data_IF_091403088411
#
_entry.id   IF_091403088411
#
_cell.length_a   1.000
_cell.length_b   1.000
_cell.length_c   1.000
_cell.angle_alpha   90.00
_cell.angle_beta   90.00
_cell.angle_gamma   90.00
#
_symmetry.space_group_name_H-M   'P 1'
#
loop_
_entity.id
_entity.type
_entity.pdbx_description
1 polymer ?
#
# COMPACT_ATOMS: atom_id res chain seq x y z
N UNK A 1 -1.57 -8.71 -10.95
CA UNK A 1 -0.96 -8.08 -12.32
C UNK A 1 0.20 -6.78 -11.24
N UNK A 2 -0.49 -6.61 -10.39
CA UNK A 2 0.49 -5.45 -9.12
C UNK A 2 2.10 -5.95 -9.15
N UNK A 3 2.86 -6.19 -8.44
CA UNK A 3 4.07 -6.48 -8.96
C UNK A 3 4.63 -6.67 -10.37
N UNK A 4 4.18 -7.31 -11.70
CA UNK A 4 4.78 -7.15 -12.82
C UNK A 4 4.71 -5.53 -13.21
N UNK A 5 3.72 -5.12 -12.70
CA UNK A 5 3.24 -3.81 -13.45
C UNK A 5 3.89 -2.24 -12.50
N UNK A 6 4.58 -2.77 -11.34
CA UNK A 6 5.57 -2.08 -10.18
C UNK A 6 6.89 -1.92 -11.21
N UNK A 7 7.44 -3.24 -11.23
CA UNK A 7 8.88 -3.44 -11.53
C UNK A 7 9.21 -3.59 -13.20
N UNK A 8 7.99 -3.41 -14.06
CA UNK A 8 8.62 -2.94 -15.32
C UNK A 8 8.29 -1.94 -16.12
N UNK A 9 7.35 -0.78 -15.10
CA UNK A 9 6.73 0.12 -15.44
C UNK A 9 6.84 1.50 -14.15
N UNK A 10 6.29 1.18 -13.57
CA UNK A 10 6.10 1.94 -12.37
C UNK A 10 7.68 2.77 -11.76
N UNK A 11 8.18 1.74 -11.19
CA UNK A 11 9.46 1.88 -10.61
C UNK A 11 10.26 2.30 -11.79
N UNK A 12 10.68 2.03 -12.64
CA UNK A 12 11.63 3.08 -13.97
C UNK A 12 11.21 4.12 -13.85
N UNK A 13 10.05 3.98 -13.92
CA UNK A 13 8.91 5.57 -14.33
C UNK A 13 9.54 6.82 -13.25
N UNK A 14 8.60 6.56 -11.45
CA UNK A 14 9.68 7.08 -10.90
C UNK A 14 11.02 7.30 -10.39
N UNK A 15 11.61 6.06 -11.13
CA UNK A 15 13.47 6.59 -11.08
C UNK A 15 13.46 7.45 -11.60
N UNK A 16 13.16 7.38 -13.06
CA UNK A 16 13.07 8.58 -14.45
C UNK A 16 13.22 10.13 -13.50
N UNK A 17 11.98 10.84 -12.71
CA UNK A 17 12.04 11.77 -12.01
C UNK A 17 12.48 11.67 -10.65
N UNK A 18 13.51 10.90 -10.36
CA UNK A 18 14.34 11.16 -8.83
C UNK A 18 13.31 11.01 -7.56
N UNK A 19 12.06 9.81 -8.14
CA UNK A 19 11.39 9.74 -6.71
C UNK A 19 11.26 9.21 -6.03
N UNK A 20 12.27 7.74 -6.21
CA UNK A 20 12.92 6.29 -5.69
C UNK A 20 13.16 6.83 -4.10
N UNK A 21 13.20 7.91 -3.87
CA UNK A 21 13.57 8.07 -2.29
C UNK A 21 12.47 8.13 -1.49
N UNK A 22 10.94 8.27 -1.79
CA UNK A 22 10.11 8.55 -1.36
C UNK A 22 9.47 7.02 -1.23
N UNK A 23 9.70 6.28 -1.82
CA UNK A 23 9.74 4.51 -1.31
C UNK A 23 9.94 4.72 -0.77
N UNK A 24 11.32 4.78 0.19
CA UNK A 24 12.44 4.46 1.27
C UNK A 24 12.07 4.22 2.75
N UNK A 25 11.95 3.38 3.38
CA UNK A 25 11.46 3.54 5.20
C UNK A 25 12.74 4.35 6.09
N UNK A 26 14.31 4.42 4.93
CA UNK A 26 14.87 4.81 5.63
C UNK A 26 16.30 5.38 4.56
N UNK A 27 16.95 6.54 4.37
CA UNK A 27 17.49 7.43 3.36
C UNK A 27 18.80 6.28 2.89
N UNK A 28 18.98 5.67 3.80
CA UNK A 28 20.26 4.73 3.66
C UNK A 28 20.01 3.65 2.57
N UNK A 29 19.29 3.17 2.23
CA UNK A 29 18.44 1.99 1.27
C UNK A 29 19.06 2.31 -0.02
N UNK A 30 20.02 1.58 -0.95
CA UNK A 30 19.92 2.00 -2.39
C UNK A 30 18.51 1.82 -3.40
N UNK A 31 18.57 2.93 -4.21
CA UNK A 31 17.39 2.52 -5.04
C UNK A 31 17.07 1.15 -5.74
N UNK A 32 18.30 0.39 -6.44
CA UNK A 32 18.47 -0.82 -6.14
C UNK A 32 17.52 -1.99 -5.48
N UNK A 33 17.35 -1.80 -4.34
CA UNK A 33 16.85 -2.46 -3.26
C UNK A 33 15.37 -2.12 -3.34
N UNK A 34 14.69 -0.77 -4.08
CA UNK A 34 13.61 -0.82 -4.12
C UNK A 34 12.82 -1.17 -5.14
N UNK A 35 12.07 -2.54 -4.78
CA UNK A 35 11.60 -3.35 -5.17
C UNK A 35 10.28 -3.83 -4.83
N UNK A 36 9.60 -4.42 -5.73
CA UNK A 36 7.94 -4.71 -5.45
C UNK A 36 7.94 -5.87 -4.29
N UNK A 37 9.03 -6.38 -4.03
CA UNK A 37 9.27 -7.52 -2.45
C UNK A 37 9.22 -6.41 -1.24
N UNK A 38 10.25 -5.37 -1.64
CA UNK A 38 10.67 -4.37 -0.89
C UNK A 38 9.34 -3.35 -0.35
N UNK A 39 8.39 -2.90 -1.17
CA UNK A 39 7.12 -2.90 -1.18
C UNK A 39 6.19 -3.19 -0.60
N UNK A 40 6.04 -4.42 -0.52
CA UNK A 40 4.98 -5.12 0.51
C UNK A 40 5.80 -5.19 1.88
N UNK A 41 7.05 -4.86 2.34
CA UNK A 41 7.19 -4.81 3.55
C UNK A 41 7.13 -3.59 4.17
N UNK A 42 7.83 -2.14 3.16
CA UNK A 42 7.58 -1.07 3.87
C UNK A 42 6.83 0.08 3.11
N UNK A 43 5.74 -0.32 2.21
CA UNK A 43 5.48 0.65 1.60
C UNK A 43 3.93 0.65 1.30
N UNK A 44 3.52 -0.71 1.04
CA UNK A 44 2.08 -0.74 1.07
C UNK A 44 1.27 -1.85 1.80
N UNK A 45 -0.08 -1.45 2.22
CA UNK A 45 -0.81 -1.96 3.17
C UNK A 45 -1.07 -3.31 2.72
N UNK A 46 -0.10 -4.79 2.99
CA UNK A 46 -0.08 -5.81 2.69
C UNK A 46 -0.24 -6.70 3.82
N UNK A 47 -1.13 -7.77 4.17
CA UNK A 47 -0.45 -8.39 5.55
C UNK A 47 -2.29 -8.92 5.92
N UNK A 48 -2.52 -9.61 6.79
CA UNK A 48 -3.74 -10.25 7.58
C UNK A 48 -4.31 -8.94 8.02
N UNK A 49 -5.92 -9.14 8.14
CA UNK A 49 -6.53 -7.53 8.36
C UNK A 49 -5.84 -7.51 10.19
N UNK A 50 -5.21 -7.63 10.50
CA UNK A 50 -4.51 -6.95 11.86
C UNK A 50 -3.67 -6.28 11.56
N UNK A 51 -3.01 -6.79 10.66
CA UNK A 51 -1.62 -6.21 10.12
C UNK A 51 -1.94 -4.50 9.14
N UNK A 52 -2.98 -4.62 8.64
CA UNK A 52 -3.14 -3.55 7.92
C UNK A 52 -3.79 -2.68 8.56
N UNK A 53 -4.57 -3.26 9.07
CA UNK A 53 -5.29 -2.02 10.58
C UNK A 53 -4.06 -1.63 10.93
N UNK A 54 -3.45 -2.18 11.63
CA UNK A 54 -2.21 -1.63 12.25
C UNK A 54 -1.59 -0.37 11.34
N UNK A 55 -1.09 -0.91 9.96
CA UNK A 55 -0.35 -0.38 9.11
C UNK A 55 -1.21 1.16 8.77
N UNK A 56 -2.53 1.17 8.51
CA UNK A 56 -3.27 2.00 7.93
C UNK A 56 -3.52 3.08 9.15
N UNK A 57 -3.38 2.97 10.89
CA UNK A 57 -3.61 3.28 11.59
C UNK A 57 -2.11 4.25 12.05
N UNK A 58 -1.47 3.51 11.45
CA UNK A 58 0.45 4.60 11.47
C UNK A 58 -0.01 5.77 10.55
N UNK A 59 -0.38 4.89 9.18
CA UNK A 59 -0.45 5.69 8.15
C UNK A 59 -2.01 7.24 8.62
N UNK A 60 -2.66 6.64 8.94
CA UNK A 60 -3.90 7.66 9.19
C UNK A 60 -3.08 9.06 10.45
N UNK A 61 -2.35 8.58 11.51
CA UNK A 61 -1.15 9.18 12.55
C UNK A 61 -1.06 10.07 11.43
N UNK A 62 0.28 9.43 10.93
CA UNK A 62 1.19 10.34 10.73
C UNK A 62 1.05 11.58 9.72
N UNK A 63 -0.54 11.12 8.94
CA UNK A 63 -1.10 12.12 7.75
C UNK A 63 -1.70 13.19 8.65
N UNK A 64 -2.42 13.05 9.70
CA UNK A 64 -3.07 13.86 10.73
C UNK A 64 -4.22 13.65 10.38
N UNK A 65 -4.59 12.38 9.57
CA UNK A 65 -6.05 12.09 9.61
C UNK A 65 -6.55 11.83 7.66
N UNK A 66 -7.41 10.91 7.65
CA UNK A 66 -7.96 11.19 6.29
C UNK A 66 -9.67 11.61 6.12
N UNK A 67 -10.56 11.41 4.96
CA UNK A 67 -11.81 10.93 5.15
C UNK A 67 -11.96 10.29 4.31
N UNK A 68 -11.16 9.69 3.67
CA UNK A 68 -11.32 8.56 2.66
C UNK A 68 -10.11 7.56 2.04
N UNK A 69 -10.33 6.57 2.52
CA UNK A 69 -9.16 5.97 1.76
C UNK A 69 -9.37 5.13 0.25
N UNK A 70 -8.55 5.47 -0.87
CA UNK A 70 -8.82 4.89 -2.48
C UNK A 70 -7.99 3.94 -2.46
N UNK A 71 -8.31 2.81 -2.88
CA UNK A 71 -7.78 1.72 -2.90
C UNK A 71 -7.11 2.19 -4.72
N UNK A 72 -6.11 2.09 -4.83
CA UNK A 72 -5.49 1.43 -5.92
C UNK A 72 -5.67 0.02 -6.68
N UNK A 73 -6.46 -0.24 -7.49
CA UNK A 73 -6.87 -2.01 -8.03
C UNK A 73 -5.90 -1.62 -9.55
N UNK A 74 -5.02 -3.21 -9.59
CA UNK A 74 -4.68 -3.32 -10.86
C UNK A 74 -5.19 -4.59 -11.82
N UNK A 75 -4.89 -5.12 -12.67
CA UNK A 75 -5.52 -6.30 -13.34
C UNK A 75 -5.40 -7.61 -12.54
N UNK A 76 -6.75 -8.18 -12.05
CA UNK A 76 -6.66 -8.87 -10.94
C UNK A 76 -7.64 -10.18 -11.66
N UNK A 77 -7.81 -10.26 -13.02
CA UNK A 77 -8.10 -11.33 -13.87
C UNK A 77 -7.48 -12.80 -13.87
N UNK A 78 -6.30 -12.96 -13.48
CA UNK A 78 -6.33 -13.87 -13.26
C UNK A 78 -5.94 -14.86 -11.83
N UNK A 79 -6.99 -13.93 -11.09
CA UNK A 79 -6.72 -14.34 -9.95
C UNK A 79 -8.38 -12.84 -8.71
N UNK A 80 -9.31 -13.47 -9.48
CA UNK A 80 -10.38 -12.68 -8.94
C UNK A 80 -11.11 -12.95 -7.72
N UNK A 81 -11.32 -14.36 -7.08
CA UNK A 81 -11.58 -14.65 -6.01
C UNK A 81 -10.52 -13.93 -5.02
N UNK A 82 -9.27 -14.42 -5.17
CA UNK A 82 -8.86 -13.73 -4.28
C UNK A 82 -8.67 -11.86 -3.78
N UNK A 83 -8.85 -11.39 -5.14
CA UNK A 83 -9.19 -9.83 -5.04
C UNK A 83 -10.23 -9.55 -4.20
N UNK A 84 -11.24 -10.29 -4.85
CA UNK A 84 -12.43 -10.27 -3.93
C UNK A 84 -12.88 -10.37 -2.58
N UNK A 85 -12.09 -11.90 -2.39
CA UNK A 85 -11.75 -11.70 -0.59
C UNK A 85 -10.90 -10.74 -0.28
N UNK A 86 -9.69 -10.03 -0.36
CA UNK A 86 -8.74 -9.08 -0.13
C UNK A 86 -10.12 -8.11 0.11
N UNK A 87 -10.91 -7.65 -1.22
CA UNK A 87 -11.45 -6.38 -0.51
C UNK A 87 -12.94 -6.69 0.44
N UNK A 88 -13.41 -8.12 0.35
CA UNK A 88 -14.04 -7.60 1.34
C UNK A 88 -13.41 -7.78 3.34
N UNK A 89 -12.14 -8.90 3.26
CA UNK A 89 -11.46 -8.28 4.27
C UNK A 89 -11.25 -6.90 4.70
N UNK A 90 -10.84 -5.85 3.72
CA UNK A 90 -10.88 -4.32 3.72
C UNK A 90 -11.93 -3.63 4.29
N UNK A 91 -13.36 -4.29 4.10
CA UNK A 91 -14.21 -3.78 4.26
C UNK A 91 -15.07 -3.78 5.65
N UNK A 92 -14.74 -5.20 5.45
CA UNK A 92 -15.38 -6.13 6.92
C UNK A 92 -15.19 -5.89 8.04
N UNK A 93 -13.49 -6.15 7.76
CA UNK A 93 -12.78 -6.54 8.92
C UNK A 93 -11.80 -5.40 9.31
N UNK A 94 -11.02 -4.46 8.26
CA UNK A 94 -9.86 -3.56 8.62
C UNK A 94 -10.69 -1.94 8.92
N UNK A 95 -11.71 -1.54 7.57
CA UNK A 95 -12.17 -0.34 7.75
C UNK A 95 -13.31 0.34 9.19
N UNK A 96 -13.81 -0.46 10.08
CA UNK A 96 -14.65 -0.37 10.83
C UNK A 96 -14.02 -0.23 12.25
N UNK A 97 -12.63 -0.22 12.05
CA UNK A 97 -11.54 0.48 13.31
C UNK A 97 -11.61 1.94 13.07
N UNK A 98 -11.72 2.48 11.67
CA UNK A 98 -11.82 3.75 11.76
C UNK A 98 -12.78 4.94 11.52
N UNK A 99 -14.24 4.04 10.94
CA UNK A 99 -15.15 4.80 11.71
C UNK A 99 -15.87 6.19 11.90
N UNK A 100 -15.20 5.92 13.46
CA UNK A 100 -15.54 7.39 14.18
C UNK A 100 -14.47 8.35 14.46
N UNK A 101 -13.21 8.10 13.32
CA UNK A 101 -11.85 8.72 13.08
C UNK A 101 -12.30 10.20 12.77
N UNK A 102 -11.56 11.10 12.99
CA UNK A 102 -11.85 12.20 12.69
C UNK A 102 -10.84 12.64 12.40
N UNK A 103 -10.18 13.46 11.02
CA UNK A 103 -8.65 14.33 10.88
C UNK A 103 -8.55 15.57 11.70
N UNK A 104 -7.65 15.53 12.40
CA UNK A 104 -6.90 17.10 12.89
C UNK A 104 -7.55 18.13 12.40
#
# INVERSE_FOLDING_TARGET
MLGRAYREYLLPLFGSFQFTDYFKHDPSIPDSDVTPEYLVDHGWLVGSPKTVTEKLGEMYEASGGFGGLLVLTFDHLDDNEGWANSQRLLVEEVMPHFKDMQPD
#
